data_IF_474856500054
#
_entry.id   IF_474856500054
#
_cell.length_a   1.000
_cell.length_b   1.000
_cell.length_c   1.000
_cell.angle_alpha   90.00
_cell.angle_beta   90.00
_cell.angle_gamma   90.00
#
_symmetry.space_group_name_H-M   'P 1'
#
loop_
_entity.id
_entity.type
_entity.pdbx_description
1 polymer ?
#
# COMPACT_ATOMS: atom_id res chain seq x y z
N UNK A 1 15.00 4.89 3.35
CA UNK A 1 14.98 5.92 2.32
C UNK A 1 15.25 5.69 0.93
N UNK A 2 16.56 4.84 1.08
CA UNK A 2 17.28 4.18 -0.19
C UNK A 2 16.50 3.06 -0.79
N UNK A 3 15.64 2.17 0.12
CA UNK A 3 14.71 1.05 -0.34
C UNK A 3 13.78 1.56 -0.87
N UNK A 4 13.13 2.25 -0.69
CA UNK A 4 11.94 2.74 -1.58
C UNK A 4 12.42 2.49 -3.39
N UNK A 5 13.50 3.50 -3.74
CA UNK A 5 14.21 3.10 -4.83
C UNK A 5 13.85 1.75 -5.64
N UNK A 6 14.39 0.57 -5.05
CA UNK A 6 14.40 -0.74 -5.51
C UNK A 6 12.97 -1.06 -6.03
N UNK A 7 12.31 -0.31 -5.02
CA UNK A 7 10.82 -1.01 -5.31
C UNK A 7 10.10 -0.80 -7.00
N UNK A 8 10.00 -1.83 -7.66
CA UNK A 8 9.58 -1.60 -9.18
C UNK A 8 8.22 -1.32 -9.59
N UNK A 9 7.38 -1.04 -9.00
CA UNK A 9 6.14 -0.48 -9.14
C UNK A 9 6.87 1.20 -9.29
N UNK A 10 7.66 2.13 -8.40
CA UNK A 10 8.41 3.29 -8.75
C UNK A 10 9.34 3.46 -10.05
N UNK A 11 10.04 1.91 -10.40
CA UNK A 11 10.86 2.29 -11.20
C UNK A 11 10.17 1.99 -12.85
N UNK A 12 9.04 1.27 -12.56
CA UNK A 12 8.39 1.46 -13.89
C UNK A 12 7.69 2.78 -14.29
N UNK A 13 7.03 3.89 -13.18
CA UNK A 13 6.76 5.10 -13.74
C UNK A 13 7.97 5.88 -14.51
N UNK A 14 9.08 5.61 -14.48
CA UNK A 14 10.30 6.18 -14.68
C UNK A 14 10.36 6.04 -16.63
N UNK A 15 9.92 4.48 -16.64
CA UNK A 15 9.47 4.15 -18.78
C UNK A 15 8.18 4.41 -18.95
N UNK A 16 7.57 5.15 -18.11
CA UNK A 16 6.26 5.41 -19.10
C UNK A 16 6.59 7.36 -19.03
N UNK A 17 7.46 7.90 -19.11
CA UNK A 17 7.88 8.97 -19.40
C UNK A 17 8.32 9.49 -20.74
N UNK A 18 7.37 10.89 -21.26
CA UNK A 18 7.81 10.98 -22.62
C UNK A 18 9.04 11.55 -23.11
N UNK A 19 9.54 12.47 -22.17
CA UNK A 19 10.59 13.59 -22.32
C UNK A 19 11.29 13.94 -20.90
N UNK A 20 12.51 13.88 -20.95
CA UNK A 20 13.19 14.48 -20.05
C UNK A 20 12.94 15.88 -19.51
N UNK A 21 12.17 16.73 -19.77
CA UNK A 21 11.46 18.17 -19.46
C UNK A 21 10.40 17.70 -18.63
N UNK A 22 9.89 16.28 -18.92
CA UNK A 22 8.61 16.36 -18.04
C UNK A 22 9.33 15.32 -17.20
N UNK A 23 10.46 15.16 -16.70
CA UNK A 23 10.60 14.12 -15.64
C UNK A 23 10.76 15.86 -14.10
N UNK A 24 11.18 16.93 -15.05
CA UNK A 24 11.94 17.72 -14.40
C UNK A 24 10.31 18.06 -13.18
N UNK A 25 9.43 18.79 -14.58
CA UNK A 25 7.96 18.95 -13.98
C UNK A 25 7.33 17.96 -13.32
N UNK A 26 7.10 16.56 -13.40
CA UNK A 26 6.76 15.57 -12.97
C UNK A 26 7.68 15.27 -11.21
N UNK A 27 8.91 15.53 -10.95
CA UNK A 27 9.59 15.55 -9.65
C UNK A 27 9.39 16.83 -8.65
N UNK A 28 9.09 17.75 -9.33
CA UNK A 28 8.59 19.45 -8.81
C UNK A 28 7.07 19.00 -7.97
N UNK A 29 6.46 18.49 -8.91
CA UNK A 29 4.55 18.53 -8.36
C UNK A 29 4.65 17.05 -7.80
N UNK A 30 5.26 16.27 -8.12
CA UNK A 30 5.17 15.29 -6.89
C UNK A 30 5.94 15.22 -5.73
N UNK A 31 7.36 16.19 -5.40
CA UNK A 31 7.85 16.98 -4.18
C UNK A 31 6.82 17.48 -3.24
N UNK A 32 6.56 18.52 -4.23
CA UNK A 32 5.44 19.56 -3.52
C UNK A 32 4.12 18.70 -2.61
N UNK A 33 3.31 17.72 -3.35
CA UNK A 33 2.38 16.70 -3.31
C UNK A 33 2.96 16.23 -2.29
N UNK A 34 4.16 15.42 -2.07
CA UNK A 34 4.74 15.09 -0.98
C UNK A 34 4.96 15.49 0.20
N UNK A 35 5.05 16.61 -0.20
CA UNK A 35 5.65 17.52 1.09
C UNK A 35 4.27 17.52 1.87
N UNK A 36 2.90 18.19 1.38
CA UNK A 36 1.87 18.93 1.66
C UNK A 36 1.05 17.40 2.29
N UNK A 37 1.57 15.90 1.82
CA UNK A 37 0.69 14.67 2.42
C UNK A 37 1.32 14.76 3.12
N UNK A 38 2.71 13.95 3.66
CA UNK A 38 3.34 14.21 4.56
C UNK A 38 3.39 14.69 5.38
N UNK A 39 3.66 16.16 5.59
CA UNK A 39 3.69 17.21 6.30
C UNK A 39 2.29 17.40 6.93
N UNK A 40 1.31 17.48 6.29
CA UNK A 40 -0.16 17.19 7.10
C UNK A 40 -0.52 15.93 8.05
N UNK A 41 0.00 15.08 7.47
CA UNK A 41 0.19 13.44 7.99
C UNK A 41 0.65 13.56 9.42
N UNK A 42 2.09 14.33 9.31
CA UNK A 42 2.75 14.40 10.45
C UNK A 42 2.28 15.62 11.35
N UNK A 43 1.86 16.54 10.83
CA UNK A 43 1.18 17.46 11.61
C UNK A 43 -0.24 16.29 12.49
N UNK A 44 -1.30 16.11 11.78
CA UNK A 44 -2.23 15.49 12.44
C UNK A 44 -1.67 14.22 13.32
N UNK A 45 -0.75 13.39 13.45
CA UNK A 45 0.04 12.84 13.85
C UNK A 45 0.72 13.00 15.28
N UNK A 46 0.52 14.57 15.17
CA UNK A 46 1.01 15.46 16.32
C UNK A 46 0.01 15.43 17.33
N UNK A 47 -1.00 16.13 17.11
CA UNK A 47 -2.24 16.20 17.54
C UNK A 47 -2.98 15.06 18.15
N UNK A 48 -2.32 13.33 17.57
CA UNK A 48 -2.44 12.47 18.91
C UNK A 48 -2.12 12.23 20.16
N UNK A 49 -1.25 13.21 20.00
CA UNK A 49 -0.37 13.04 21.43
C UNK A 49 -1.26 14.25 22.44
N UNK A 50 -2.18 14.38 22.24
CA UNK A 50 -3.81 14.63 22.81
C UNK A 50 -4.54 14.41 23.56
N UNK A 51 -4.76 13.25 22.84
CA UNK A 51 -5.83 11.91 22.35
C UNK A 51 -5.22 10.88 23.28
N UNK A 52 -3.72 11.10 23.64
CA UNK A 52 -2.97 10.03 23.93
C UNK A 52 -3.52 9.44 25.39
N UNK A 53 -4.51 10.04 26.10
CA UNK A 53 -5.10 9.45 27.36
C UNK A 53 -6.21 8.73 26.87
N UNK A 54 -6.85 8.73 25.84
CA UNK A 54 -8.27 7.85 25.38
C UNK A 54 -7.70 6.86 24.62
N UNK A 55 -6.15 6.38 24.17
CA UNK A 55 -5.80 5.43 23.29
C UNK A 55 -6.08 3.80 23.91
N UNK A 56 -6.88 2.99 23.25
CA UNK A 56 -7.05 1.75 23.35
C UNK A 56 -5.79 1.09 23.99
N UNK A 57 -5.98 -0.04 24.82
CA UNK A 57 -4.42 -0.50 25.30
C UNK A 57 -5.16 -2.35 25.54
N UNK A 58 -3.83 -2.96 24.18
CA UNK A 58 -4.01 -3.84 23.75
C UNK A 58 -3.63 -4.81 25.53
N UNK A 59 -4.25 -6.07 25.19
CA UNK A 59 -3.90 -6.93 26.10
C UNK A 59 -2.42 -7.37 26.52
N UNK A 60 -1.70 -6.85 26.04
CA UNK A 60 -0.12 -6.78 26.39
C UNK A 60 0.11 -5.63 27.40
N UNK A 61 -0.92 -4.63 27.32
CA UNK A 61 -0.79 -3.45 28.40
C UNK A 61 0.04 -2.41 27.26
N UNK A 62 0.34 -2.34 26.07
CA UNK A 62 0.66 -1.24 25.24
C UNK A 62 -0.54 -0.86 24.44
N UNK A 63 0.07 0.69 23.90
CA UNK A 63 -0.85 1.22 23.39
C UNK A 63 -1.35 0.97 21.66
N UNK A 64 -2.39 0.60 21.70
CA UNK A 64 -2.63 0.41 20.51
C UNK A 64 -2.60 1.60 19.29
N UNK A 65 -1.14 1.71 18.46
CA UNK A 65 -1.18 2.57 18.42
C UNK A 65 -2.06 2.95 16.40
N UNK A 66 -3.15 1.99 15.65
CA UNK A 66 -4.02 2.28 14.82
C UNK A 66 -5.03 2.44 15.47
N UNK A 67 -5.39 2.18 16.64
CA UNK A 67 -6.87 3.35 17.37
C UNK A 67 -6.71 4.48 17.75
N UNK A 68 -5.45 5.84 17.36
CA UNK A 68 -5.41 7.02 17.63
C UNK A 68 -6.02 7.44 16.79
N UNK A 69 -6.11 7.21 15.58
CA UNK A 69 -6.61 8.04 14.43
C UNK A 69 -8.31 7.91 14.27
N UNK A 70 -8.85 6.50 14.53
CA UNK A 70 -9.95 6.57 14.61
C UNK A 70 -10.79 7.01 15.90
N UNK A 71 -9.61 7.34 17.11
CA UNK A 71 -10.18 7.59 18.03
C UNK A 71 -10.62 9.56 18.54
N UNK A 72 -10.05 9.87 17.62
CA UNK A 72 -9.36 11.54 16.90
C UNK A 72 -10.69 11.58 16.19
N UNK A 73 -11.29 10.69 15.24
CA UNK A 73 -12.15 10.62 14.62
C UNK A 73 -13.60 11.21 14.74
N UNK A 74 -13.46 10.15 15.82
CA UNK A 74 -14.60 9.63 16.87
C UNK A 74 -15.41 10.94 17.73
N UNK A 75 -14.63 11.79 17.42
CA UNK A 75 -15.44 13.48 17.84
C UNK A 75 -15.74 14.69 16.91
N UNK A 76 -16.10 13.83 15.81
CA UNK A 76 -16.00 14.75 15.12
C UNK A 76 -17.62 14.64 14.49
N UNK A 77 -18.56 15.87 13.71
CA UNK A 77 -19.62 15.63 13.62
C UNK A 77 -19.96 14.07 12.13
N UNK A 78 -21.45 13.55 12.37
CA UNK A 78 -21.07 11.72 11.63
C UNK A 78 -21.25 12.48 10.40
N UNK A 79 -21.31 13.38 9.67
CA UNK A 79 -21.09 13.72 8.63
C UNK A 79 -19.85 13.71 7.89
N UNK A 80 -19.17 14.30 9.09
CA UNK A 80 -17.39 14.49 8.64
C UNK A 80 -16.72 13.10 8.69
N UNK A 81 -17.46 12.33 9.55
CA UNK A 81 -16.87 10.49 9.26
C UNK A 81 -17.62 10.06 8.61
N UNK A 82 -18.55 10.08 8.04
CA UNK A 82 -18.92 9.24 6.43
C UNK A 82 -17.92 9.76 5.72
N UNK A 83 -17.45 10.85 5.71
CA UNK A 83 -16.43 11.90 4.26
C UNK A 83 -15.42 10.94 4.44
N UNK A 84 -14.85 11.25 5.50
CA UNK A 84 -13.43 10.20 5.57
C UNK A 84 -13.76 8.79 5.41
N UNK A 85 -14.64 8.05 5.88
CA UNK A 85 -14.91 6.64 5.93
C UNK A 85 -14.68 6.29 4.54
N UNK A 86 -15.66 6.88 3.03
CA UNK A 86 -15.68 7.03 2.21
C UNK A 86 -14.27 7.20 1.39
N UNK A 87 -13.69 8.05 1.93
CA UNK A 87 -11.98 8.61 1.46
C UNK A 87 -11.02 7.70 1.52
N UNK A 88 -11.23 6.89 3.15
CA UNK A 88 -10.24 5.78 3.40
C UNK A 88 -10.55 4.54 2.71
N UNK A 89 -11.62 4.24 2.18
CA UNK A 89 -12.22 3.32 1.35
C UNK A 89 -11.84 3.71 0.60
N UNK A 90 -12.44 4.23 -0.72
CA UNK A 90 -11.62 4.82 -1.83
C UNK A 90 -10.25 4.59 -2.21
N UNK A 91 -9.36 4.84 -1.42
CA UNK A 91 -8.37 4.78 -1.51
C UNK A 91 -7.45 3.75 -1.54
N UNK A 92 -7.92 3.09 -0.57
CA UNK A 92 -7.39 1.40 -0.43
C UNK A 92 -8.37 0.73 -1.39
N UNK A 93 -9.16 0.96 -1.75
CA UNK A 93 -9.73 -0.04 -2.89
C UNK A 93 -8.89 0.58 -4.32
N UNK A 94 -8.38 1.90 -4.63
CA UNK A 94 -7.70 1.85 -5.62
C UNK A 94 -6.34 1.07 -5.46
N UNK A 95 -5.15 1.51 -4.26
CA UNK A 95 -4.29 0.65 -3.95
C UNK A 95 -4.38 -0.77 -3.79
N UNK A 96 -5.28 -1.40 -3.76
CA UNK A 96 -5.83 -2.89 -3.82
C UNK A 96 -5.37 -3.24 -4.83
N UNK A 97 -6.64 -2.61 -5.77
CA UNK A 97 -6.69 -2.91 -7.53
C UNK A 97 -5.48 -2.71 -7.75
N UNK A 98 -4.92 -1.52 -7.80
CA UNK A 98 -3.12 -1.86 -8.24
C UNK A 98 -2.27 -3.12 -8.15
N UNK A 99 -2.16 -2.70 -6.55
CA UNK A 99 -1.17 -4.21 -6.45
C UNK A 99 -1.53 -5.77 -6.79
N UNK A 100 -3.03 -5.92 -6.36
CA UNK A 100 -3.25 -7.30 -7.08
C UNK A 100 -3.51 -7.13 -8.37
N UNK A 101 -3.77 -5.95 -9.36
CA UNK A 101 -3.80 -5.78 -10.76
C UNK A 101 -1.99 -6.35 -11.29
N UNK A 102 -1.00 -5.62 -10.48
CA UNK A 102 0.24 -5.81 -10.76
C UNK A 102 0.62 -7.23 -10.78
N UNK A 103 0.70 -7.54 -9.09
CA UNK A 103 1.14 -9.00 -8.73
C UNK A 103 0.52 -10.34 -9.54
N UNK A 104 -0.78 -9.90 -10.28
CA UNK A 104 -1.35 -10.79 -11.15
C UNK A 104 -0.92 -11.12 -12.50
N UNK A 105 -0.64 -9.56 -13.03
CA UNK A 105 0.21 -9.99 -14.37
C UNK A 105 1.27 -10.09 -14.39
N UNK A 106 2.20 -9.89 -13.36
CA UNK A 106 3.68 -10.17 -13.45
C UNK A 106 3.73 -11.89 -12.81
N UNK A 107 2.87 -12.37 -12.42
CA UNK A 107 2.89 -13.95 -12.22
C UNK A 107 2.56 -14.20 -13.65
N UNK A 108 1.44 -14.22 -13.80
CA UNK A 108 0.98 -14.73 -15.54
C UNK A 108 1.99 -14.63 -16.19
N UNK A 109 2.70 -13.23 -16.80
CA UNK A 109 3.25 -13.03 -18.06
C UNK A 109 4.64 -13.16 -17.71
N UNK A 110 5.51 -13.31 -16.57
CA UNK A 110 6.80 -13.00 -17.08
C UNK A 110 7.35 -14.72 -16.11
N UNK A 111 6.07 -15.08 -14.76
CA UNK A 111 6.39 -16.59 -14.21
C UNK A 111 5.47 -17.41 -14.97
N UNK A 112 4.97 -17.83 -15.56
CA UNK A 112 3.82 -18.57 -15.96
C UNK A 112 4.42 -18.83 -17.46
N UNK A 113 3.63 -17.47 -18.36
CA UNK A 113 4.25 -17.56 -19.95
C UNK A 113 5.86 -17.61 -20.07
N UNK A 114 6.62 -17.21 -19.27
CA UNK A 114 7.70 -17.29 -20.04
C UNK A 114 8.75 -18.73 -19.29
N UNK A 115 8.20 -18.86 -18.37
CA UNK A 115 9.06 -20.27 -17.89
C UNK A 115 8.32 -21.63 -17.97
N UNK A 116 6.69 -21.65 -17.71
CA UNK A 116 6.09 -23.03 -17.50
C UNK A 116 5.25 -22.94 -18.83
N UNK A 117 4.36 -21.84 -19.49
CA UNK A 117 3.54 -22.52 -20.80
C UNK A 117 4.07 -21.25 -21.41
N UNK A 118 5.17 -21.52 -22.26
CA UNK A 118 5.56 -20.84 -23.65
C UNK A 118 4.73 -20.28 -24.82
N UNK A 119 3.28 -21.00 -25.15
CA UNK A 119 2.44 -20.40 -25.82
C UNK A 119 1.40 -20.70 -24.92
N UNK A 120 0.85 -19.84 -23.91
CA UNK A 120 0.02 -19.10 -23.84
C UNK A 120 -0.85 -18.26 -24.19
N UNK A 121 -2.07 -18.75 -25.07
CA UNK A 121 -2.73 -17.95 -25.60
C UNK A 121 -3.62 -16.26 -24.60
N UNK A 122 -3.68 -14.91 -25.88
CA UNK A 122 -4.42 -14.35 -25.29
C UNK A 122 -5.47 -14.34 -24.06
N UNK A 123 -6.15 -15.15 -24.07
CA UNK A 123 -7.86 -15.99 -23.71
C UNK A 123 -6.93 -16.36 -22.20
N UNK A 124 -6.03 -17.25 -22.56
CA UNK A 124 -5.65 -18.09 -21.32
C UNK A 124 -5.09 -17.07 -20.09
N UNK A 125 -4.35 -16.10 -20.88
CA UNK A 125 -3.62 -15.21 -20.11
C UNK A 125 -4.47 -14.29 -19.26
N UNK A 126 -5.63 -13.62 -19.79
CA UNK A 126 -6.46 -12.85 -18.98
C UNK A 126 -7.32 -13.48 -17.83
N UNK A 127 -7.67 -14.99 -18.58
CA UNK A 127 -8.29 -16.07 -17.70
C UNK A 127 -7.71 -16.60 -16.43
N UNK A 128 -6.13 -16.71 -16.26
CA UNK A 128 -5.25 -16.98 -15.42
C UNK A 128 -5.12 -16.07 -14.15
N UNK A 129 -4.72 -14.47 -15.19
CA UNK A 129 -4.91 -13.03 -14.52
C UNK A 129 -6.28 -12.58 -13.33
N UNK A 130 -7.10 -13.01 -13.76
CA UNK A 130 -8.47 -13.38 -13.38
C UNK A 130 -8.59 -14.41 -11.96
N UNK A 131 -8.26 -15.34 -12.13
CA UNK A 131 -7.90 -16.46 -11.34
C UNK A 131 -7.02 -15.57 -10.10
N UNK A 132 -5.88 -15.34 -10.70
CA UNK A 132 -5.12 -15.08 -9.92
C UNK A 132 -5.64 -13.64 -8.91
N UNK A 133 -6.14 -12.90 -9.52
CA UNK A 133 -6.68 -11.84 -8.93
C UNK A 133 -7.36 -12.19 -7.82
N UNK A 134 -8.34 -13.34 -7.87
CA UNK A 134 -9.40 -13.56 -6.35
C UNK A 134 -7.94 -14.11 -5.72
N UNK A 135 -8.08 -15.29 -5.90
CA UNK A 135 -6.74 -15.85 -4.97
C UNK A 135 -5.94 -14.70 -4.32
N UNK A 136 -5.38 -14.20 -4.64
CA UNK A 136 -5.07 -12.69 -3.91
C UNK A 136 -5.95 -11.64 -3.26
N UNK A 137 -6.86 -11.63 -3.85
CA UNK A 137 -7.80 -11.23 -2.87
C UNK A 137 -7.96 -12.51 -1.60
N UNK A 138 -8.63 -13.19 -2.04
CA UNK A 138 -9.05 -13.97 -0.71
C UNK A 138 -7.90 -14.56 0.23
N UNK A 139 -6.70 -14.22 -0.25
CA UNK A 139 -5.36 -14.52 0.50
C UNK A 139 -5.07 -13.10 1.43
N UNK A 140 -5.57 -11.85 0.76
CA UNK A 140 -5.57 -10.71 1.74
C UNK A 140 -6.12 -10.98 2.65
N UNK A 141 -7.36 -11.26 2.05
CA UNK A 141 -8.87 -11.21 3.25
C UNK A 141 -8.12 -11.81 4.46
N UNK A 142 -8.05 -12.76 4.24
CA UNK A 142 -7.76 -13.95 4.96
C UNK A 142 -6.80 -14.15 5.99
N UNK A 143 -5.87 -12.90 5.57
CA UNK A 143 -4.23 -12.59 6.48
C UNK A 143 -5.13 -11.41 7.04
N UNK A 144 -5.74 -10.22 6.55
CA UNK A 144 -6.43 -8.91 7.57
C UNK A 144 -7.35 -10.04 8.54
N UNK A 145 -8.20 -10.91 8.41
CA UNK A 145 -8.50 -11.58 9.29
C UNK A 145 -8.02 -12.31 10.69
N UNK A 146 -6.44 -13.02 10.22
CA UNK A 146 -5.83 -13.21 10.89
C UNK A 146 -5.35 -12.28 12.02
N UNK A 147 -5.04 -11.01 10.88
CA UNK A 147 -4.12 -10.09 11.84
C UNK A 147 -4.89 -9.25 12.67
N UNK A 148 -6.67 -9.30 12.51
CA UNK A 148 -7.53 -8.49 13.36
C UNK A 148 -8.04 -9.45 14.78
N UNK A 149 -7.58 -10.51 14.78
CA UNK A 149 -7.99 -11.63 15.85
C UNK A 149 -6.54 -11.62 16.53
N UNK A 150 -5.20 -11.94 15.82
CA UNK A 150 -4.35 -11.87 16.54
C UNK A 150 -3.49 -10.19 16.80
N UNK A 151 -3.38 -9.42 18.15
CA UNK A 151 -3.00 -8.71 18.68
C UNK A 151 -1.47 -8.18 18.45
N UNK A 152 -1.02 -8.85 17.35
CA UNK A 152 0.38 -9.49 17.39
C UNK A 152 1.12 -8.11 16.72
N UNK A 153 0.65 -7.24 15.53
CA UNK A 153 1.12 -7.23 14.91
C UNK A 153 1.32 -5.37 14.34
N UNK A 154 1.70 -4.31 14.74
CA UNK A 154 1.50 -2.81 14.22
C UNK A 154 1.55 -2.92 12.66
N UNK A 155 0.40 -2.33 11.80
CA UNK A 155 0.39 -2.50 10.48
C UNK A 155 1.72 -1.59 9.97
N UNK A 156 2.43 -0.50 10.31
CA UNK A 156 3.49 0.16 9.90
C UNK A 156 4.63 -1.29 9.80
N UNK A 157 4.53 -2.60 10.77
CA UNK A 157 5.77 -2.92 10.67
C UNK A 157 5.49 -3.99 9.76
N UNK A 158 4.20 -4.71 9.56
CA UNK A 158 3.69 -5.63 8.27
C UNK A 158 4.15 -5.14 6.76
N UNK A 159 3.98 -3.70 6.67
CA UNK A 159 3.98 -2.93 5.54
C UNK A 159 5.67 -2.56 5.69
N UNK A 160 6.91 -2.38 6.75
CA UNK A 160 7.54 -1.89 6.58
C UNK A 160 8.95 -3.42 6.14
N UNK A 161 8.33 -4.94 6.94
CA UNK A 161 8.71 -5.77 6.34
C UNK A 161 9.00 -6.71 4.95
N UNK A 162 7.28 -6.00 4.49
CA UNK A 162 6.82 -6.69 2.79
C UNK A 162 7.81 -5.63 1.93
N UNK A 163 7.68 -4.60 2.03
CA UNK A 163 8.31 -3.25 1.29
C UNK A 163 9.95 -3.39 1.60
N UNK A 164 10.65 -3.60 2.64
CA UNK A 164 11.97 -3.84 2.72
C UNK A 164 12.18 -5.38 2.38
N UNK A 165 11.43 -6.49 2.24
CA UNK A 165 12.10 -7.40 1.19
C UNK A 165 11.66 -7.40 -0.26
N UNK A 166 11.09 -6.56 -1.02
CA UNK A 166 10.96 -6.16 -1.81
C UNK A 166 12.00 -5.03 -2.58
N UNK A 167 12.20 -4.42 -1.61
CA UNK A 167 13.23 -3.21 -1.64
C UNK A 167 14.84 -4.27 -2.15
N UNK A 168 14.93 -4.89 -0.87
CA UNK A 168 16.47 -5.43 -0.68
C UNK A 168 16.05 -6.64 -1.97
N UNK A 169 15.21 -7.29 -2.61
CA UNK A 169 15.32 -8.20 -3.64
C UNK A 169 15.54 -7.40 -5.16
N UNK A 170 15.22 -6.17 -5.06
CA UNK A 170 15.65 -5.27 -6.39
C UNK A 170 16.09 -4.41 -6.21
N UNK A 171 16.66 -3.76 -5.39
CA UNK A 171 17.56 -2.60 -5.20
C UNK A 171 19.27 -3.65 -6.08
N UNK A 172 19.38 -4.33 -5.67
CA UNK A 172 20.95 -5.02 -6.28
C UNK A 172 20.92 -5.03 -7.78
N UNK A 173 19.54 -5.39 -8.54
CA UNK A 173 19.66 -5.08 -10.01
C UNK A 173 19.64 -4.08 -10.00
N UNK A 174 19.11 -2.80 -9.79
CA UNK A 174 19.09 -1.64 -10.29
C UNK A 174 20.55 -0.72 -9.92
N UNK A 175 21.10 -1.18 -9.38
CA UNK A 175 22.63 -0.07 -9.03
C UNK A 175 23.35 -0.80 -10.07
#
# INVERSE_FOLDING_TARGET
>A
SLGTWGLPQMVQKFYAIKSGPAVKQGAIISTLFAFVVAGGSYFLGGFGRLSSGQVEMGANGQPIYDSIIPTMLSTLPDLLIGIVIVLVLSASMSTLSSLVLTSSSTLTLDVLKGNVVKNMSEKGQLSTMRVLIIVFIVISAALALVQYHSSITFIAQLMGISWGALAGAFLGPFL
#
